data_IF_952910065907
#
_entry.id   IF_952910065907
#
_cell.length_a   1.000
_cell.length_b   1.000
_cell.length_c   1.000
_cell.angle_alpha   90.00
_cell.angle_beta   90.00
_cell.angle_gamma   90.00
#
_symmetry.space_group_name_H-M   'P 1'
#
loop_
_entity.id
_entity.type
_entity.pdbx_description
1 polymer ?
#
# COMPACT_ATOMS: atom_id res chain seq x y z
N UNK A 1 33.54 6.63 -12.37
CA UNK A 1 33.62 8.10 -12.63
C UNK A 1 34.59 8.12 -11.57
N UNK A 2 36.15 9.18 -11.67
CA UNK A 2 37.00 9.73 -10.76
C UNK A 2 36.48 10.87 -10.27
N UNK A 3 37.45 11.08 -9.05
CA UNK A 3 36.16 12.37 -8.33
C UNK A 3 36.85 13.44 -8.95
N UNK A 4 38.08 13.72 -9.78
CA UNK A 4 37.75 14.55 -10.69
C UNK A 4 37.13 15.15 -11.77
N UNK A 5 36.64 13.64 -12.22
CA UNK A 5 35.63 14.01 -13.27
C UNK A 5 34.49 14.33 -12.68
N UNK A 6 33.74 13.82 -11.22
CA UNK A 6 32.92 13.81 -10.29
C UNK A 6 32.57 15.67 -10.35
N UNK A 7 33.59 16.10 -9.63
CA UNK A 7 33.20 17.04 -9.31
C UNK A 7 33.37 18.39 -10.76
N UNK A 8 33.92 17.94 -11.94
CA UNK A 8 33.62 18.41 -13.38
C UNK A 8 32.19 18.23 -13.38
N UNK A 9 31.71 17.23 -13.16
CA UNK A 9 30.41 17.06 -13.76
C UNK A 9 29.11 18.06 -12.78
N UNK A 10 29.81 17.77 -11.46
CA UNK A 10 28.77 18.96 -10.57
C UNK A 10 29.01 19.94 -10.76
N UNK A 11 30.17 20.63 -11.50
CA UNK A 11 30.76 21.90 -11.31
C UNK A 11 31.00 22.40 -10.76
N UNK A 12 32.12 21.93 -9.51
CA UNK A 12 32.38 21.69 -8.09
C UNK A 12 33.55 21.85 -7.87
N UNK A 13 34.48 22.48 -6.72
CA UNK A 13 35.88 22.06 -6.44
C UNK A 13 35.89 20.70 -6.28
N UNK A 14 37.06 20.01 -6.33
CA UNK A 14 37.21 18.88 -6.16
C UNK A 14 37.08 18.82 -4.42
N UNK A 15 37.56 19.66 -3.24
CA UNK A 15 37.51 20.18 -2.24
C UNK A 15 36.02 20.88 -1.43
N UNK A 16 35.53 20.56 -2.31
CA UNK A 16 34.06 21.02 -1.94
C UNK A 16 33.40 20.58 -0.84
N UNK A 17 32.95 21.65 0.10
CA UNK A 17 32.17 21.04 1.54
C UNK A 17 30.89 20.05 0.49
N UNK A 18 30.64 18.73 1.73
CA UNK A 18 29.46 18.14 1.47
C UNK A 18 28.22 18.87 1.07
N UNK A 19 28.03 20.14 2.01
CA UNK A 19 26.60 21.06 1.42
C UNK A 19 26.97 21.71 0.12
N UNK A 20 27.91 22.40 -0.28
CA UNK A 20 27.99 22.48 -1.96
C UNK A 20 28.21 21.97 -2.98
N UNK A 21 28.73 20.61 -2.52
CA UNK A 21 28.05 19.23 -3.52
C UNK A 21 26.65 18.49 -3.18
N UNK A 22 25.83 19.17 -2.19
CA UNK A 22 24.56 18.32 -2.33
C UNK A 22 23.66 20.12 -3.11
N UNK A 23 24.18 20.86 -3.04
CA UNK A 23 23.25 22.05 -3.33
C UNK A 23 23.89 22.27 -4.76
N UNK A 24 24.76 21.59 -5.64
CA UNK A 24 25.17 21.74 -6.91
C UNK A 24 24.37 20.53 -7.31
N UNK A 25 24.66 19.22 -6.92
CA UNK A 25 23.91 18.00 -7.28
C UNK A 25 22.01 18.45 -7.34
N UNK A 26 21.60 19.31 -6.41
CA UNK A 26 20.11 19.54 -6.86
C UNK A 26 19.65 20.60 -7.90
N UNK A 27 21.07 22.10 -7.77
CA UNK A 27 20.96 22.29 -9.20
C UNK A 27 21.04 21.41 -10.23
N UNK A 28 21.69 20.31 -10.76
CA UNK A 28 21.62 19.86 -12.04
C UNK A 28 20.75 18.91 -12.09
N UNK A 29 20.11 18.01 -11.20
CA UNK A 29 19.24 17.61 -10.82
C UNK A 29 18.15 18.00 -11.66
N UNK A 30 17.33 19.08 -10.77
CA UNK A 30 16.58 19.71 -11.32
C UNK A 30 16.26 20.34 -12.84
N UNK A 31 17.37 20.68 -13.37
CA UNK A 31 17.98 20.60 -14.75
C UNK A 31 17.35 19.68 -15.75
N UNK A 32 17.96 18.22 -15.41
CA UNK A 32 18.61 16.84 -16.29
C UNK A 32 17.27 16.30 -15.75
N UNK A 33 15.97 16.17 -15.19
CA UNK A 33 15.57 15.45 -15.14
C UNK A 33 14.63 14.80 -16.23
N UNK A 34 14.11 13.39 -16.32
CA UNK A 34 13.47 13.29 -17.45
C UNK A 34 12.64 14.02 -17.66
N UNK A 35 11.30 13.84 -16.62
CA UNK A 35 9.84 14.69 -16.76
C UNK A 35 10.08 15.91 -17.26
N UNK A 36 10.68 16.92 -17.14
CA UNK A 36 11.00 18.20 -18.18
C UNK A 36 10.88 18.16 -19.66
N UNK A 37 11.39 16.73 -20.28
CA UNK A 37 11.41 16.54 -21.67
C UNK A 37 10.03 15.63 -21.68
N UNK A 38 8.69 16.30 -23.11
CA UNK A 38 7.89 15.26 -23.50
C UNK A 38 8.45 14.40 -24.29
N UNK A 39 8.91 14.62 -25.23
CA UNK A 39 9.64 14.32 -26.38
C UNK A 39 10.28 13.00 -25.96
N UNK A 40 10.16 11.72 -26.27
CA UNK A 40 11.10 10.48 -25.74
C UNK A 40 12.90 10.40 -25.64
N UNK A 41 12.95 11.08 -27.07
CA UNK A 41 14.57 11.14 -27.82
C UNK A 41 15.20 12.31 -26.41
N UNK A 42 14.98 13.06 -26.04
CA UNK A 42 15.66 14.00 -25.25
C UNK A 42 15.48 13.15 -23.94
N UNK A 43 14.23 13.00 -23.59
CA UNK A 43 14.18 12.21 -22.03
C UNK A 43 14.84 11.16 -21.81
N UNK A 44 15.13 10.49 -23.20
CA UNK A 44 16.22 9.11 -22.88
C UNK A 44 17.71 10.35 -22.84
N UNK A 45 18.18 10.84 -23.70
CA UNK A 45 19.16 11.82 -23.37
C UNK A 45 19.33 12.63 -21.72
N UNK A 46 18.31 13.35 -21.51
CA UNK A 46 18.44 13.46 -19.70
C UNK A 46 18.19 12.07 -19.07
N UNK A 47 18.09 11.23 -19.11
CA UNK A 47 18.27 10.41 -18.25
C UNK A 47 19.40 9.74 -18.44
N UNK A 48 20.62 9.67 -19.46
CA UNK A 48 21.76 9.41 -19.29
C UNK A 48 22.35 10.41 -18.11
N UNK A 49 22.40 11.84 -19.16
CA UNK A 49 22.76 13.05 -18.10
C UNK A 49 22.47 12.78 -16.64
N UNK A 50 21.05 12.47 -16.33
CA UNK A 50 20.84 12.52 -14.81
C UNK A 50 21.76 11.51 -14.32
N UNK A 51 21.94 10.20 -15.02
CA UNK A 51 22.37 9.11 -14.67
C UNK A 51 24.06 9.30 -14.18
N UNK A 52 24.60 10.69 -14.55
CA UNK A 52 25.86 10.91 -14.53
C UNK A 52 26.04 12.05 -13.29
N UNK A 53 24.91 12.63 -13.34
CA UNK A 53 24.79 13.36 -12.14
C UNK A 53 24.90 12.85 -10.87
N UNK A 54 23.86 11.70 -10.67
CA UNK A 54 23.85 10.44 -9.62
C UNK A 54 25.34 10.08 -9.33
N UNK A 55 25.80 9.33 -10.39
CA UNK A 55 27.07 8.85 -10.21
C UNK A 55 28.14 10.15 -9.79
N UNK A 56 28.62 11.04 -10.45
CA UNK A 56 29.52 12.16 -9.48
C UNK A 56 28.81 12.27 -8.18
N UNK A 57 27.57 12.19 -7.83
CA UNK A 57 27.29 12.66 -6.43
C UNK A 57 27.92 11.60 -5.48
N UNK A 58 27.47 10.70 -5.64
CA UNK A 58 27.68 9.16 -4.65
C UNK A 58 29.51 9.33 -4.82
N UNK A 59 30.07 9.54 -5.95
CA UNK A 59 31.72 9.13 -5.76
C UNK A 59 31.86 10.49 -4.48
N UNK A 60 31.73 11.83 -4.91
CA UNK A 60 32.41 13.05 -3.91
C UNK A 60 31.77 12.18 -2.06
N UNK A 61 30.54 12.14 -2.27
CA UNK A 61 30.23 11.50 -1.09
C UNK A 61 31.27 10.48 -0.33
N UNK A 62 31.35 9.30 -1.38
CA UNK A 62 32.15 8.69 -0.50
C UNK A 62 33.54 9.16 -0.13
N UNK A 63 34.11 9.88 -1.30
CA UNK A 63 35.45 10.43 -0.96
C UNK A 63 35.55 11.30 0.45
N UNK A 64 34.47 11.92 0.87
CA UNK A 64 34.54 13.06 1.97
C UNK A 64 34.17 12.04 3.21
N UNK A 65 33.43 10.41 3.04
CA UNK A 65 33.51 9.64 4.47
C UNK A 65 34.70 8.66 4.13
N UNK A 66 35.41 8.81 3.35
CA UNK A 66 36.97 7.96 3.19
C UNK A 66 38.44 8.55 3.62
N UNK A 67 37.77 10.13 3.67
CA UNK A 67 38.90 10.53 3.92
C UNK A 67 38.71 11.53 6.04
N UNK A 68 37.83 10.61 6.21
CA UNK A 68 37.53 11.05 8.21
C UNK A 68 38.59 9.98 8.48
N UNK A 69 39.64 10.01 9.58
CA UNK A 69 39.89 9.24 10.43
C UNK A 69 38.68 8.98 11.35
N UNK A 70 38.72 7.39 11.64
CA UNK A 70 37.85 7.26 12.27
C UNK A 70 38.00 7.19 13.54
N UNK A 71 37.07 7.93 14.01
CA UNK A 71 37.02 7.96 15.77
C UNK A 71 36.96 9.52 16.18
N UNK A 72 36.17 10.29 16.58
CA UNK A 72 35.07 10.58 17.52
C UNK A 72 34.38 11.69 17.50
N UNK A 73 33.49 12.68 18.61
CA UNK A 73 32.14 12.39 18.47
C UNK A 73 31.45 13.65 17.49
N UNK A 74 29.88 13.21 17.21
CA UNK A 74 29.14 14.27 16.51
C UNK A 74 28.99 15.49 17.34
N UNK A 75 29.98 16.38 16.89
CA UNK A 75 29.84 18.05 17.30
C UNK A 75 29.19 18.77 15.93
N UNK A 76 27.55 18.88 15.87
CA UNK A 76 26.98 20.48 15.74
C UNK A 76 27.07 20.41 13.82
N UNK A 77 27.27 19.15 12.93
CA UNK A 77 26.14 19.71 11.94
C UNK A 77 24.69 19.47 12.32
N UNK A 78 23.91 21.21 11.50
CA UNK A 78 22.74 21.02 11.83
C UNK A 78 21.98 20.00 10.97
N UNK A 79 21.82 18.87 11.46
CA UNK A 79 21.05 17.66 10.65
C UNK A 79 19.35 18.35 10.19
N UNK A 80 19.37 18.31 9.08
CA UNK A 80 17.96 18.84 8.61
C UNK A 80 17.16 18.80 9.70
N UNK A 81 16.57 20.61 10.05
CA UNK A 81 15.19 20.42 10.38
C UNK A 81 14.18 19.76 10.42
N UNK A 82 13.55 19.25 11.37
CA UNK A 82 12.52 18.02 11.57
C UNK A 82 11.47 18.43 10.37
N UNK A 83 11.89 17.69 9.38
CA UNK A 83 10.74 18.05 8.33
C UNK A 83 9.31 17.67 9.45
N UNK A 84 8.24 18.69 9.08
CA UNK A 84 7.30 18.85 9.48
C UNK A 84 6.39 17.84 9.54
N UNK A 85 5.97 17.29 10.16
CA UNK A 85 5.82 15.40 11.16
C UNK A 85 4.36 15.99 10.88
N UNK A 86 3.12 15.92 9.61
CA UNK A 86 2.23 16.63 10.44
C UNK A 86 1.50 15.66 11.24
N UNK A 87 0.75 16.36 11.83
CA UNK A 87 0.46 16.23 13.63
C UNK A 87 -0.25 14.63 13.24
N UNK A 88 0.55 13.70 13.87
CA UNK A 88 0.62 12.80 13.94
C UNK A 88 -0.59 11.93 14.70
N UNK A 89 -1.48 12.44 15.66
CA UNK A 89 -2.63 12.24 16.37
C UNK A 89 -3.92 12.33 15.43
N UNK A 90 -4.04 13.53 14.56
CA UNK A 90 -4.56 13.99 13.45
C UNK A 90 -4.55 12.91 12.60
N UNK A 91 -3.98 12.56 11.87
CA UNK A 91 -3.43 11.63 10.89
C UNK A 91 -4.31 9.99 11.63
N UNK A 92 -3.46 9.63 12.92
CA UNK A 92 -3.98 8.41 13.30
C UNK A 92 -5.25 8.69 13.57
N UNK A 93 -5.94 9.60 14.26
CA UNK A 93 -7.60 9.59 14.47
C UNK A 93 -8.82 9.40 12.83
N UNK A 94 -7.78 10.04 12.12
CA UNK A 94 -8.39 10.20 10.56
C UNK A 94 -8.27 8.57 10.23
N UNK A 95 -6.96 7.91 10.17
CA UNK A 95 -6.94 6.37 10.15
C UNK A 95 -7.94 5.13 10.82
N UNK A 96 -7.70 5.81 12.18
CA UNK A 96 -8.33 5.25 13.53
C UNK A 96 -9.97 5.06 12.81
N UNK A 97 -10.70 6.17 12.54
CA UNK A 97 -11.67 6.60 11.88
C UNK A 97 -12.66 5.97 10.56
N UNK A 98 -11.55 6.05 9.87
CA UNK A 98 -11.59 5.26 8.68
C UNK A 98 -12.00 3.63 8.82
N UNK A 99 -11.00 3.12 9.77
CA UNK A 99 -10.80 1.94 9.90
C UNK A 99 -12.23 1.41 10.82
N UNK A 100 -12.26 2.18 11.79
CA UNK A 100 -13.80 1.85 12.82
C UNK A 100 -15.13 1.97 11.80
N UNK A 101 -15.49 3.05 10.51
CA UNK A 101 -16.00 2.64 9.38
C UNK A 101 -16.29 1.38 8.78
N UNK A 102 -15.17 1.12 8.08
CA UNK A 102 -14.90 -0.28 7.75
C UNK A 102 -15.74 -1.13 8.23
N UNK A 103 -14.96 -1.63 9.59
CA UNK A 103 -15.66 -2.61 10.53
C UNK A 103 -16.92 -2.33 10.60
N UNK A 104 -17.35 -0.81 10.82
CA UNK A 104 -18.84 -0.83 10.94
C UNK A 104 -19.60 -1.52 9.81
N UNK A 105 -19.36 -0.93 8.42
CA UNK A 105 -20.06 -1.41 6.84
C UNK A 105 -19.98 -3.23 7.06
N UNK A 106 -18.39 -3.30 7.43
CA UNK A 106 -18.67 -5.11 7.32
C UNK A 106 -19.48 -6.07 8.04
N UNK A 107 -19.56 -5.45 9.30
CA UNK A 107 -20.48 -5.92 10.74
C UNK A 107 -21.94 -6.00 9.89
N UNK A 108 -22.78 -4.48 9.46
CA UNK A 108 -23.50 -4.82 9.44
C UNK A 108 -24.08 -4.88 7.56
N UNK A 109 -23.33 -4.68 6.49
CA UNK A 109 -23.56 -5.09 4.87
C UNK A 109 -23.34 -6.52 4.87
N UNK A 110 -22.76 -7.21 5.78
CA UNK A 110 -22.76 -8.59 5.99
C UNK A 110 -23.94 -9.34 6.28
N UNK A 111 -24.14 -10.58 5.77
CA UNK A 111 -25.07 -11.45 6.66
C UNK A 111 -24.36 -12.36 7.90
N UNK A 112 -23.96 -11.88 8.88
CA UNK A 112 -23.07 -12.81 9.79
C UNK A 112 -23.41 -14.22 10.10
N UNK A 113 -22.80 -15.04 9.43
CA UNK A 113 -23.21 -16.84 9.33
C UNK A 113 -23.70 -16.54 10.84
N UNK A 114 -22.87 -16.49 12.04
CA UNK A 114 -22.75 -16.89 13.06
C UNK A 114 -23.08 -16.09 14.23
N UNK A 115 -23.67 -14.91 13.94
CA UNK A 115 -24.21 -13.53 14.85
C UNK A 115 -23.42 -12.68 14.83
N UNK A 116 -23.66 -11.18 15.14
CA UNK A 116 -22.90 -10.23 15.18
C UNK A 116 -21.77 -10.22 16.21
N UNK A 117 -21.38 -11.23 16.98
CA UNK A 117 -20.56 -11.31 18.38
C UNK A 117 -19.34 -11.49 17.89
N UNK A 118 -19.30 -12.94 16.81
CA UNK A 118 -17.90 -13.25 15.62
C UNK A 118 -17.35 -12.08 14.88
N UNK A 119 -17.83 -11.51 14.58
CA UNK A 119 -16.84 -9.78 13.57
C UNK A 119 -17.01 -9.04 14.79
N UNK A 120 -17.58 -8.76 15.63
CA UNK A 120 -17.22 -7.71 16.14
C UNK A 120 -15.98 -8.37 17.35
N UNK A 121 -15.47 -9.67 17.71
CA UNK A 121 -14.56 -9.72 18.03
C UNK A 121 -13.15 -9.90 17.40
N UNK A 122 -13.61 -10.43 16.47
CA UNK A 122 -12.39 -10.33 15.02
C UNK A 122 -11.55 -8.65 14.91
N UNK A 123 -12.87 -8.44 14.20
CA UNK A 123 -12.27 -6.59 13.53
C UNK A 123 -11.76 -5.88 15.26
N UNK A 124 -12.63 -6.35 16.31
CA UNK A 124 -12.04 -5.53 17.51
C UNK A 124 -10.21 -6.29 17.52
N UNK A 125 -10.14 -7.24 17.33
CA UNK A 125 -8.22 -7.49 17.83
C UNK A 125 -7.17 -7.33 16.48
N UNK A 126 -7.96 -7.32 15.45
CA UNK A 126 -7.42 -6.35 14.25
C UNK A 126 -7.36 -4.89 14.64
N UNK A 127 -8.17 -4.14 14.79
CA UNK A 127 -7.91 -3.06 15.64
C UNK A 127 -7.69 -2.47 16.91
N UNK A 128 -7.12 -3.40 17.41
CA UNK A 128 -6.59 -3.52 18.76
C UNK A 128 -5.14 -3.25 18.25
N UNK A 129 -4.59 -4.68 17.42
CA UNK A 129 -2.92 -5.17 17.07
C UNK A 129 -2.59 -3.73 16.56
N UNK A 130 -3.60 -3.11 15.02
CA UNK A 130 -3.19 -2.30 14.53
C UNK A 130 -2.79 -0.79 15.33
N UNK A 131 -3.79 -0.76 16.42
CA UNK A 131 -3.83 0.67 17.39
C UNK A 131 -1.97 0.24 17.62
N UNK A 132 -1.72 -0.52 18.72
CA UNK A 132 -0.65 -1.07 19.27
C UNK A 132 0.71 -1.35 18.29
N UNK A 133 0.69 -1.68 17.22
CA UNK A 133 1.57 -1.08 16.06
C UNK A 133 1.68 0.09 15.59
N UNK A 134 0.67 1.18 15.60
CA UNK A 134 0.73 2.30 15.51
C UNK A 134 1.00 3.30 16.53
N UNK A 135 1.00 2.76 18.08
CA UNK A 135 1.74 3.63 19.29
C UNK A 135 3.27 2.69 19.58
N UNK A 136 3.59 1.61 19.23
CA UNK A 136 4.90 1.17 19.54
C UNK A 136 5.57 0.75 18.55
N UNK A 137 5.02 1.16 17.25
CA UNK A 137 6.10 0.82 16.24
C UNK A 137 6.95 -0.69 15.71
N UNK A 138 6.20 -1.52 16.88
CA UNK A 138 6.68 -3.16 16.67
C UNK A 138 6.49 -3.58 15.97
N UNK A 139 7.00 -4.11 15.00
CA UNK A 139 6.69 -5.52 13.68
C UNK A 139 5.48 -6.56 13.99
N UNK A 140 6.15 -7.02 15.20
CA UNK A 140 4.81 -8.11 15.84
C UNK A 140 3.53 -7.95 16.13
N UNK A 141 3.22 -6.91 16.44
CA UNK A 141 1.85 -6.28 16.27
C UNK A 141 1.17 -5.83 14.82
N UNK A 142 1.79 -5.97 14.10
CA UNK A 142 1.55 -5.72 12.39
C UNK A 142 1.82 -7.31 12.08
N UNK A 143 2.12 -7.92 12.32
CA UNK A 143 2.21 -9.54 11.66
C UNK A 143 0.90 -10.44 12.34
N UNK A 144 0.53 -10.03 13.87
CA UNK A 144 -0.46 -10.16 14.16
C UNK A 144 -1.58 -10.23 13.44
N UNK A 145 -1.48 -8.62 13.41
CA UNK A 145 -2.94 -8.19 12.62
C UNK A 145 -2.91 -8.47 11.06
N UNK A 146 -1.88 -8.89 10.70
CA UNK A 146 -1.89 -9.48 9.06
C UNK A 146 -2.55 -10.58 8.89
N UNK A 147 -2.09 -12.00 9.67
CA UNK A 147 -2.02 -13.31 10.24
C UNK A 147 -3.91 -13.12 10.35
N UNK A 148 -4.65 -12.70 11.58
CA UNK A 148 -5.98 -12.65 11.49
C UNK A 148 -7.20 -11.63 10.70
N UNK A 149 -6.13 -11.28 9.90
CA UNK A 149 -6.87 -10.05 8.47
C UNK A 149 -6.81 -11.26 7.62
N UNK A 150 -5.83 -12.16 7.08
CA UNK A 150 -5.49 -13.02 6.30
C UNK A 150 -6.53 -14.75 7.21
N UNK A 151 -6.54 -14.62 7.37
CA UNK A 151 -7.39 -15.85 8.36
C UNK A 151 -8.98 -15.18 8.18
N UNK A 152 -9.51 -14.19 8.76
CA UNK A 152 -11.09 -14.06 7.90
C UNK A 152 -11.59 -13.53 7.06
N UNK A 153 -10.60 -13.12 6.34
CA UNK A 153 -10.45 -13.29 4.49
C UNK A 153 -11.02 -14.60 3.65
N UNK A 154 -9.82 -15.67 4.71
CA UNK A 154 -10.31 -17.37 4.05
C UNK A 154 -11.55 -17.65 4.77
N UNK A 155 -11.85 -17.36 5.80
CA UNK A 155 -13.23 -17.37 6.31
C UNK A 155 -14.62 -16.81 5.90
N UNK A 156 -14.32 -15.63 5.58
CA UNK A 156 -15.74 -14.81 4.76
C UNK A 156 -15.59 -15.71 3.18
N UNK A 157 -14.50 -15.88 2.63
CA UNK A 157 -14.71 -16.63 1.57
C UNK A 157 -15.22 -18.13 1.47
N UNK A 158 -14.59 -18.58 2.44
CA UNK A 158 -15.52 -20.13 2.24
C UNK A 158 -16.73 -20.35 2.89
N UNK A 159 -17.12 -18.99 3.55
CA UNK A 159 -18.78 -19.20 4.24
C UNK A 159 -19.71 -18.49 2.95
N UNK A 160 -18.80 -17.36 2.24
CA UNK A 160 -19.76 -17.14 0.93
C UNK A 160 -19.88 -18.38 0.04
N UNK A 161 -18.95 -18.67 -0.73
CA UNK A 161 -18.68 -19.93 -1.33
C UNK A 161 -19.70 -21.02 -1.17
N UNK A 162 -19.57 -21.09 0.11
CA UNK A 162 -20.25 -22.62 0.81
C UNK A 162 -21.73 -22.48 0.81
N UNK A 163 -22.09 -20.98 1.82
CA UNK A 163 -23.38 -21.28 1.72
C UNK A 163 -24.53 -20.70 0.07
N UNK A 164 -23.72 -19.66 -0.79
CA UNK A 164 -23.97 -19.63 -1.91
C UNK A 164 -24.21 -21.20 -2.92
N UNK A 165 -23.24 -21.99 -2.66
CA UNK A 165 -23.59 -23.77 -3.28
C UNK A 165 -24.77 -23.96 -2.73
N UNK A 166 -24.70 -24.18 -1.10
CA UNK A 166 -25.48 -25.10 -0.46
C UNK A 166 -27.04 -23.85 -0.45
N UNK A 167 -27.16 -23.16 -0.97
CA UNK A 167 -28.20 -22.58 -1.32
C UNK A 167 -28.78 -22.49 -2.73
N UNK A 168 -28.28 -22.97 -3.80
CA UNK A 168 -28.00 -23.21 -5.06
C UNK A 168 -28.73 -25.00 -5.01
N UNK A 169 -28.09 -25.58 -4.04
CA UNK A 169 -28.22 -27.33 -3.79
C UNK A 169 -29.87 -27.43 -3.35
N UNK A 170 -29.85 -26.43 -2.36
CA UNK A 170 -31.65 -26.38 -1.86
C UNK A 170 -32.78 -25.95 -2.40
N UNK A 171 -32.69 -24.76 -4.03
CA UNK A 171 -32.94 -24.49 -4.52
C UNK A 171 -33.48 -26.04 -5.75
N UNK A 172 -32.94 -26.75 -5.83
CA UNK A 172 -33.11 -28.03 -6.46
C UNK A 172 -34.80 -28.46 -6.09
N UNK A 173 -34.65 -29.33 -5.05
CA UNK A 173 -36.33 -29.67 -4.55
C UNK A 173 -37.52 -28.76 -5.20
N UNK A 174 -37.64 -27.13 -4.74
CA UNK A 174 -39.05 -26.46 -4.82
C UNK A 174 -38.46 -25.75 -6.35
N UNK A 175 -38.02 -26.09 -7.32
CA UNK A 175 -37.75 -25.47 -8.75
C UNK A 175 -37.79 -27.10 -9.35
N UNK A 176 -37.63 -28.19 -9.24
CA UNK A 176 -38.47 -29.64 -9.63
C UNK A 176 -39.78 -29.60 -9.51
N UNK A 177 -40.31 -29.38 -8.07
CA UNK A 177 -41.81 -29.15 -7.81
C UNK A 177 -42.77 -28.15 -8.81
N UNK A 178 -41.75 -26.81 -8.76
CA UNK A 178 -42.51 -25.90 -9.29
C UNK A 178 -43.01 -26.44 -11.24
N UNK A 179 -41.54 -27.22 -11.92
CA UNK A 179 -41.84 -27.89 -13.09
C UNK A 179 -42.58 -29.08 -13.01
N UNK A 180 -43.12 -29.62 -12.76
CA UNK A 180 -43.68 -31.06 -12.44
C UNK A 180 -45.56 -30.63 -12.50
N UNK A 181 -45.45 -29.31 -11.51
CA UNK A 181 -46.78 -28.85 -11.34
C UNK A 181 -47.39 -28.16 -12.71
N UNK A 182 -45.60 -27.04 -13.46
CA UNK A 182 -45.96 -26.86 -14.78
C UNK A 182 -46.50 -27.11 -15.87
N UNK A 183 -46.17 -28.27 -15.54
CA UNK A 183 -46.22 -29.48 -17.04
C UNK A 183 -47.64 -29.51 -16.79
N UNK A 184 -48.49 -30.09 -15.36
CA UNK A 184 -49.35 -30.77 -15.53
C UNK A 184 -50.49 -29.02 -16.22
N UNK A 185 -50.55 -28.58 -15.64
CA UNK A 185 -51.00 -27.09 -16.09
C UNK A 185 -51.10 -27.15 -17.47
N UNK A 186 -49.63 -26.86 -18.39
CA UNK A 186 -49.57 -26.91 -19.63
C UNK A 186 -50.70 -28.00 -19.82
N UNK A 187 -50.65 -29.44 -19.78
CA UNK A 187 -51.03 -30.70 -20.77
C UNK A 187 -52.67 -30.07 -20.49
N UNK A 188 -52.79 -29.64 -19.12
CA UNK A 188 -54.74 -29.54 -18.93
C UNK A 188 -55.29 -28.37 -19.46
N UNK A 189 -54.37 -27.33 -19.86
CA UNK A 189 -54.57 -26.35 -21.02
C UNK A 189 -54.68 -26.96 -22.22
N UNK A 190 -53.56 -27.47 -22.96
CA UNK A 190 -53.74 -28.13 -24.53
C UNK A 190 -54.84 -28.95 -24.46
N UNK A 191 -55.12 -29.51 -23.40
CA UNK A 191 -56.78 -30.50 -23.97
C UNK A 191 -57.69 -29.60 -23.92
N UNK A 192 -58.01 -28.93 -22.61
CA UNK A 192 -59.38 -27.79 -22.85
C UNK A 192 -59.32 -26.71 -24.27
N UNK A 193 -58.31 -26.44 -24.87
CA UNK A 193 -57.98 -25.94 -26.41
C UNK A 193 -58.11 -26.70 -27.45
N UNK A 194 -58.37 -27.85 -27.51
CA UNK A 194 -59.33 -28.33 -28.56
C UNK A 194 -60.25 -28.63 -28.28
N UNK A 195 -61.12 -28.22 -27.41
CA UNK A 195 -62.73 -28.56 -27.67
C UNK A 195 -63.74 -26.95 -28.13
#
# INVERSE_FOLDING_TARGET
MSPEDAAAVLGVSLDASAADIENAYRRRARTTHPDRFVDATRSREATREFIGVVEAHDVLVSRLGAGLPTAIPFAGVPVSGPIPRPSSRLLLSTWAGVTLVAIFVSIYAGAPAWGVGEPIARYGLIFVALMAFALTGRTPWLVTALIILAATAVITLVATTFGALLGLFLLVPPVYGLVTIGREVAVRRARLGHV
#
